data_IF_586026844771
#
_entry.id   IF_586026844771
#
_cell.length_a   1.000
_cell.length_b   1.000
_cell.length_c   1.000
_cell.angle_alpha   90.00
_cell.angle_beta   90.00
_cell.angle_gamma   90.00
#
_symmetry.space_group_name_H-M   'P 1'
#
loop_
_entity.id
_entity.type
_entity.pdbx_description
1 polymer ?
#
# COMPACT_ATOMS: atom_id res chain seq x y z
N UNK A 1 15.83 -8.71 -3.66
CA UNK A 1 15.52 -7.29 -3.81
C UNK A 1 15.52 -7.28 -5.28
N UNK A 2 14.33 -6.38 -5.83
CA UNK A 2 14.42 -6.46 -7.45
C UNK A 2 15.56 -5.98 -8.34
N UNK A 3 15.65 -6.37 -9.51
CA UNK A 3 16.76 -5.74 -10.38
C UNK A 3 16.65 -4.38 -10.61
N UNK A 4 15.56 -4.03 -11.15
CA UNK A 4 15.44 -2.40 -10.90
C UNK A 4 15.34 -1.27 -9.72
N UNK A 5 14.62 -2.18 -8.28
CA UNK A 5 15.18 -1.44 -7.62
C UNK A 5 17.05 -1.52 -6.81
N UNK A 6 17.59 -2.29 -7.24
CA UNK A 6 18.73 -2.22 -7.10
C UNK A 6 19.60 -1.00 -8.32
N UNK A 7 19.14 -0.76 -9.48
CA UNK A 7 19.34 0.01 -10.32
C UNK A 7 19.19 1.18 -9.88
N UNK A 8 17.88 1.58 -9.76
CA UNK A 8 17.38 3.07 -9.07
C UNK A 8 18.06 3.32 -7.83
N UNK A 9 18.57 2.53 -6.70
CA UNK A 9 19.42 2.79 -5.58
C UNK A 9 21.08 2.70 -6.20
N UNK A 10 21.30 2.77 -7.24
CA UNK A 10 22.90 2.98 -7.74
C UNK A 10 22.68 4.03 -8.80
N UNK A 11 21.57 4.94 -8.73
CA UNK A 11 21.62 5.74 -9.60
C UNK A 11 20.84 7.28 -9.41
N UNK A 12 20.01 7.18 -8.49
CA UNK A 12 19.19 8.02 -7.78
C UNK A 12 18.56 7.53 -6.58
N UNK A 13 19.73 8.11 -5.44
CA UNK A 13 19.55 7.96 -4.02
C UNK A 13 18.28 8.82 -3.32
N UNK A 14 17.63 9.87 -4.04
CA UNK A 14 16.66 10.38 -3.62
C UNK A 14 15.19 10.04 -4.36
N UNK A 15 15.31 9.29 -5.64
CA UNK A 15 14.21 8.44 -6.16
C UNK A 15 14.59 7.10 -5.07
N UNK A 16 15.59 6.81 -5.12
CA UNK A 16 15.36 4.83 -4.45
C UNK A 16 14.92 5.10 -3.00
N UNK A 17 14.72 6.33 -2.26
CA UNK A 17 14.07 7.17 -0.41
C UNK A 17 12.77 7.08 -0.80
N UNK A 18 12.01 6.94 -1.72
CA UNK A 18 10.91 7.05 -2.21
C UNK A 18 10.30 5.86 -2.69
N UNK A 19 10.86 4.96 -3.80
CA UNK A 19 10.72 3.97 -4.52
C UNK A 19 10.89 2.66 -3.46
N UNK A 20 11.68 2.74 -2.57
CA UNK A 20 11.65 1.42 -1.44
C UNK A 20 10.39 1.27 -0.68
N UNK A 21 9.95 2.77 -0.08
CA UNK A 21 8.66 2.47 0.89
C UNK A 21 7.32 2.80 -0.10
N UNK A 22 7.21 3.07 -1.13
CA UNK A 22 6.04 2.62 -1.86
C UNK A 22 6.37 1.28 -2.67
N UNK A 23 6.88 0.20 -2.92
CA UNK A 23 6.93 -0.78 -3.11
C UNK A 23 6.45 -1.31 -1.49
N UNK A 24 6.77 -0.70 -0.35
CA UNK A 24 6.69 -1.91 0.66
C UNK A 24 4.82 -1.35 0.80
N UNK A 25 4.74 -0.04 0.66
CA UNK A 25 2.90 0.32 0.97
C UNK A 25 2.21 -0.47 0.20
N UNK A 26 2.86 -0.71 -1.16
CA UNK A 26 1.76 -1.49 -2.41
C UNK A 26 1.29 -3.18 -1.94
N UNK A 27 2.79 -3.99 -1.37
CA UNK A 27 2.88 -4.95 -0.65
C UNK A 27 2.04 -5.07 0.63
N UNK A 28 1.50 -4.06 1.87
CA UNK A 28 0.59 -3.99 2.30
C UNK A 28 -0.89 -3.76 1.98
N UNK A 29 -0.74 -2.90 0.94
CA UNK A 29 -2.63 -2.92 0.54
C UNK A 29 -2.65 -4.35 -0.45
N UNK A 30 -1.62 -4.81 -1.17
CA UNK A 30 -2.17 -6.19 -1.04
C UNK A 30 -2.28 -7.42 0.27
N UNK A 31 -2.00 -7.19 1.20
CA UNK A 31 -2.38 -7.75 2.11
C UNK A 31 -3.33 -7.54 2.99
N UNK A 32 -4.00 -6.30 2.79
CA UNK A 32 -4.87 -5.43 3.32
C UNK A 32 -6.33 -5.90 2.64
N UNK A 33 -5.70 -6.16 1.16
CA UNK A 33 -6.65 -6.42 0.02
C UNK A 33 -7.77 -7.93 0.80
N UNK A 34 -6.42 -8.97 0.59
CA UNK A 34 -6.48 -10.44 1.00
C UNK A 34 -6.85 -10.53 2.27
N UNK A 35 -6.97 -9.77 3.03
CA UNK A 35 -7.68 -10.07 4.29
C UNK A 35 -8.95 -9.47 4.48
N UNK A 36 -9.08 -8.16 3.47
CA UNK A 36 -10.73 -7.99 3.25
C UNK A 36 -11.40 -9.23 2.51
N UNK A 37 -11.13 -10.25 1.86
CA UNK A 37 -11.40 -10.59 0.71
C UNK A 37 -11.81 -12.04 1.39
N UNK A 38 -10.93 -12.13 2.30
CA UNK A 38 -10.75 -13.37 3.20
C UNK A 38 -11.84 -13.66 4.18
N UNK A 39 -11.66 -12.82 4.92
CA UNK A 39 -13.15 -12.49 6.27
C UNK A 39 -14.16 -11.54 5.82
N UNK A 40 -13.88 -11.03 4.65
CA UNK A 40 -15.56 -10.72 3.94
C UNK A 40 -16.10 -11.92 3.13
N UNK A 41 -15.71 -12.96 3.14
CA UNK A 41 -16.24 -13.69 1.75
C UNK A 41 -16.91 -15.26 2.62
N UNK A 42 -16.18 -15.45 4.31
CA UNK A 42 -16.37 -16.26 4.90
C UNK A 42 -17.45 -16.67 6.12
N UNK A 43 -18.48 -16.73 5.28
CA UNK A 43 -20.11 -16.59 6.26
C UNK A 43 -20.02 -17.46 7.85
N UNK A 44 -18.79 -18.67 7.88
CA UNK A 44 -18.49 -19.07 8.99
C UNK A 44 -18.20 -18.83 10.25
N UNK A 45 -17.49 -17.80 10.10
CA UNK A 45 -16.53 -17.33 11.63
C UNK A 45 -16.84 -16.30 12.44
N UNK A 46 -17.70 -16.61 13.46
CA UNK A 46 -18.00 -15.56 14.59
C UNK A 46 -16.75 -14.96 15.05
N UNK A 47 -15.52 -15.76 15.03
CA UNK A 47 -14.54 -14.90 15.56
C UNK A 47 -13.94 -14.07 14.58
N UNK A 48 -14.05 -13.95 13.13
CA UNK A 48 -13.59 -12.97 11.64
C UNK A 48 -14.46 -11.85 12.32
N UNK A 49 -15.83 -11.90 12.57
CA UNK A 49 -16.35 -11.14 13.01
C UNK A 49 -16.14 -9.85 14.28
N UNK A 50 -15.76 -10.97 15.25
CA UNK A 50 -15.64 -10.27 16.53
C UNK A 50 -14.26 -9.30 16.43
N UNK A 51 -12.99 -9.65 15.46
CA UNK A 51 -12.20 -8.77 15.15
C UNK A 51 -12.12 -7.78 14.18
N UNK A 52 -13.21 -8.03 13.39
CA UNK A 52 -13.36 -7.17 11.82
C UNK A 52 -13.62 -5.66 12.23
N UNK A 53 -13.71 -5.00 13.32
CA UNK A 53 -13.71 -3.85 13.89
C UNK A 53 -11.86 -3.19 13.96
N UNK A 54 -11.42 -4.16 14.64
CA UNK A 54 -9.69 -3.81 14.93
C UNK A 54 -9.17 -3.71 13.79
N UNK A 55 -9.98 -4.80 12.73
CA UNK A 55 -8.83 -5.01 11.32
C UNK A 55 -9.31 -3.70 10.58
N UNK A 56 -10.77 -3.31 10.52
CA UNK A 56 -11.08 -2.13 9.75
C UNK A 56 -10.02 -0.86 10.03
N UNK A 57 -9.99 -0.68 11.34
CA UNK A 57 -9.33 0.65 12.01
C UNK A 57 -7.36 0.63 11.31
N UNK A 58 -7.13 -0.59 11.56
CA UNK A 58 -6.02 -0.88 10.89
C UNK A 58 -6.01 -1.04 9.32
N UNK A 59 -6.67 -1.66 8.85
CA UNK A 59 -6.96 -1.40 7.42
C UNK A 59 -7.00 0.12 6.86
N UNK A 60 -7.57 0.70 7.02
CA UNK A 60 -7.67 2.04 7.09
C UNK A 60 -6.34 2.94 7.25
N UNK A 61 -6.05 2.59 8.42
CA UNK A 61 -4.58 3.50 8.88
C UNK A 61 -3.73 2.73 7.47
N UNK A 62 -3.52 1.48 7.52
CA UNK A 62 -2.81 0.93 5.91
C UNK A 62 -2.87 1.73 4.81
N UNK A 63 -4.08 1.54 4.63
CA UNK A 63 -4.64 2.66 3.24
C UNK A 63 -4.49 3.87 3.38
N UNK A 64 -4.30 4.88 4.02
CA UNK A 64 -3.88 6.29 4.53
C UNK A 64 -2.32 6.36 4.07
N UNK A 65 -1.50 5.58 5.15
CA UNK A 65 -0.48 5.79 5.13
C UNK A 65 0.41 5.13 3.48
N UNK A 66 -0.32 4.13 3.09
CA UNK A 66 0.04 3.82 1.43
C UNK A 66 -0.25 5.07 0.67
N UNK A 67 -1.45 5.65 1.02
CA UNK A 67 -1.97 6.89 -0.26
C UNK A 67 -0.68 7.82 -0.17
N UNK A 68 -0.51 8.44 1.24
CA UNK A 68 0.42 9.47 1.27
C UNK A 68 1.63 8.73 0.62
N UNK A 69 2.49 7.90 0.94
CA UNK A 69 3.81 7.06 0.39
C UNK A 69 3.65 6.99 -1.22
N UNK A 70 2.59 6.88 -1.61
CA UNK A 70 2.47 6.69 -3.23
C UNK A 70 2.36 7.80 -3.78
N UNK A 71 1.63 8.56 -3.17
CA UNK A 71 1.34 9.95 -3.91
C UNK A 71 2.76 10.98 -3.60
N UNK A 72 3.69 10.88 -2.52
CA UNK A 72 5.09 11.36 -2.41
C UNK A 72 5.67 10.47 -4.24
N UNK A 73 5.78 9.34 -4.13
CA UNK A 73 6.83 8.97 -5.42
C UNK A 73 5.87 9.50 -6.45
N UNK A 74 4.78 9.72 -6.81
CA UNK A 74 3.67 9.93 -7.97
C UNK A 74 4.39 11.60 -8.50
N UNK A 75 4.16 12.22 -7.30
CA UNK A 75 4.42 13.47 -7.13
C UNK A 75 6.10 14.10 -7.28
N UNK A 76 7.19 13.26 -6.91
CA UNK A 76 8.50 12.96 -7.49
C UNK A 76 8.43 12.63 -8.49
N UNK A 77 7.71 11.88 -9.37
CA UNK A 77 8.23 11.45 -11.12
C UNK A 77 7.42 12.41 -11.85
N UNK A 78 6.01 13.10 -11.17
CA UNK A 78 5.12 13.66 -12.38
C UNK A 78 5.65 15.39 -12.34
N UNK A 79 5.67 15.46 -10.67
CA UNK A 79 5.25 16.77 -10.31
C UNK A 79 4.05 17.56 -10.01
N UNK A 80 3.16 16.53 -10.30
CA UNK A 80 1.60 16.72 -9.57
C UNK A 80 1.22 15.85 -8.47
N UNK A 81 0.09 16.66 -8.07
CA UNK A 81 -0.33 15.83 -6.86
C UNK A 81 -1.12 14.36 -7.54
N UNK A 82 -1.26 13.58 -6.78
CA UNK A 82 -2.23 11.94 -7.32
C UNK A 82 -3.77 12.27 -7.01
N UNK A 83 -4.40 13.05 -7.86
CA UNK A 83 -5.53 13.60 -8.15
C UNK A 83 -6.60 12.54 -7.75
N UNK A 84 -6.33 11.17 -8.23
CA UNK A 84 -7.96 10.24 -8.02
C UNK A 84 -6.63 8.73 -8.14
N UNK A 85 -6.88 8.13 -7.83
CA UNK A 85 -6.61 6.78 -7.49
C UNK A 85 -7.70 6.22 -8.61
N UNK A 86 -7.15 5.93 -9.67
CA UNK A 86 -8.27 5.00 -10.52
C UNK A 86 -8.12 3.17 -10.15
N UNK A 87 -9.10 3.05 -9.29
CA UNK A 87 -9.38 1.60 -9.16
C UNK A 87 -9.23 0.96 -10.68
N UNK A 88 -8.62 0.18 -11.48
CA UNK A 88 -7.95 -0.19 -12.44
C UNK A 88 -8.92 -2.01 -12.08
#
# INVERSE_FOLDING_TARGET
MSKHLLEVATLDKDLFDLVEPALTATAELAHVRESLLYHGSSDEDDVARSHIQGFAEYAIGEIEEARTTLSALYRACTGKDLSEMRLR
#
